data_IF_233631945072
#
_entry.id   IF_233631945072
#
_cell.length_a   1.000
_cell.length_b   1.000
_cell.length_c   1.000
_cell.angle_alpha   90.00
_cell.angle_beta   90.00
_cell.angle_gamma   90.00
#
_symmetry.space_group_name_H-M   'P 1'
#
loop_
_entity.id
_entity.type
_entity.pdbx_description
1 polymer ?
#
# COMPACT_ATOMS: atom_id res chain seq x y z
N UNK A 1 -3.33 15.76 76.49
CA UNK A 1 -2.90 15.48 75.00
C UNK A 1 -3.52 14.74 74.41
N UNK A 2 -4.03 15.36 73.03
CA UNK A 2 -5.24 14.90 71.83
C UNK A 2 -4.37 13.89 71.34
N UNK A 3 -4.05 12.39 71.52
CA UNK A 3 -3.40 11.59 70.38
C UNK A 3 -3.98 11.97 68.96
N UNK A 4 -3.09 12.78 68.26
CA UNK A 4 -3.63 12.86 66.98
C UNK A 4 -3.70 11.60 65.73
N UNK A 5 -4.55 10.96 65.85
CA UNK A 5 -4.23 9.23 65.00
C UNK A 5 -4.19 9.67 63.66
N UNK A 6 -2.68 9.56 63.28
CA UNK A 6 -2.25 9.13 61.80
C UNK A 6 -3.18 8.70 61.31
N UNK A 7 -3.28 9.52 59.81
CA UNK A 7 -4.39 8.49 58.76
C UNK A 7 -3.99 7.53 58.72
N UNK A 8 -5.22 6.67 58.00
CA UNK A 8 -4.89 5.28 57.94
C UNK A 8 -4.54 5.48 56.66
N UNK A 9 -3.41 4.28 56.36
CA UNK A 9 -2.57 3.99 55.06
C UNK A 9 -3.42 4.01 53.65
N UNK A 10 -3.11 4.13 52.60
CA UNK A 10 -4.14 4.95 51.56
C UNK A 10 -4.29 3.51 50.84
N UNK A 11 -5.60 3.19 50.83
CA UNK A 11 -5.32 1.58 50.52
C UNK A 11 -5.88 1.24 49.00
N UNK A 12 -5.11 0.10 48.64
CA UNK A 12 -4.76 -0.13 46.86
C UNK A 12 -6.20 0.27 46.63
N UNK A 13 -7.12 -0.41 46.91
CA UNK A 13 -8.51 0.26 46.57
C UNK A 13 -9.21 1.80 46.25
N UNK A 14 -9.05 2.44 46.75
CA UNK A 14 -8.61 3.90 46.80
C UNK A 14 -7.73 4.53 45.71
N UNK A 15 -6.45 3.75 45.35
CA UNK A 15 -5.89 4.61 44.59
C UNK A 15 -6.31 3.95 43.25
N UNK A 16 -6.61 2.75 42.98
CA UNK A 16 -7.26 2.13 41.91
C UNK A 16 -8.87 2.75 41.63
N UNK A 17 -9.75 3.45 42.37
CA UNK A 17 -10.51 4.50 42.48
C UNK A 17 -10.20 5.60 41.52
N UNK A 18 -9.13 6.13 42.42
CA UNK A 18 -8.85 7.42 41.94
C UNK A 18 -8.30 7.51 40.35
N UNK A 19 -7.71 6.50 40.29
CA UNK A 19 -6.77 6.75 38.55
C UNK A 19 -7.87 5.76 37.83
N UNK A 20 -8.98 5.40 38.21
CA UNK A 20 -9.84 4.73 37.33
C UNK A 20 -10.29 5.57 35.85
N UNK A 21 -10.11 6.44 36.39
CA UNK A 21 -10.42 7.47 34.90
C UNK A 21 -8.83 7.82 34.06
N UNK A 22 -7.99 7.81 34.62
CA UNK A 22 -6.83 7.99 34.13
C UNK A 22 -5.96 6.56 33.68
N UNK A 23 -6.23 5.26 34.25
CA UNK A 23 -5.84 3.93 33.37
C UNK A 23 -6.50 2.78 33.24
N UNK A 24 -8.12 3.62 32.96
CA UNK A 24 -9.65 3.24 32.30
C UNK A 24 -9.03 2.29 30.72
N UNK A 25 -8.01 2.88 30.22
CA UNK A 25 -7.53 2.75 29.07
C UNK A 25 -6.60 2.08 28.58
N UNK A 26 -5.97 1.75 29.66
CA UNK A 26 -4.21 0.98 30.23
C UNK A 26 -3.99 -0.82 29.70
N UNK A 27 -3.90 -0.93 28.82
CA UNK A 27 -4.15 -2.26 28.34
C UNK A 27 -3.03 -3.56 29.11
N UNK A 28 -1.87 -2.85 29.68
CA UNK A 28 -1.31 -3.93 30.79
C UNK A 28 -0.74 -3.41 31.67
N UNK A 29 -0.14 -4.28 32.72
CA UNK A 29 0.40 -3.64 33.70
C UNK A 29 1.31 -2.76 33.98
N UNK A 30 2.47 -2.82 32.92
CA UNK A 30 3.17 -1.74 32.64
C UNK A 30 3.21 -0.13 32.00
N UNK A 31 1.57 -0.62 31.31
CA UNK A 31 0.90 1.24 31.21
C UNK A 31 0.80 1.86 32.20
N UNK A 32 -0.02 0.73 33.26
CA UNK A 32 -0.21 1.29 34.46
C UNK A 32 0.84 1.67 35.25
N UNK A 33 1.84 0.64 35.70
CA UNK A 33 3.47 1.30 36.09
C UNK A 33 3.70 2.62 35.74
N UNK A 34 3.87 2.43 34.00
CA UNK A 34 4.36 3.65 33.80
C UNK A 34 3.67 5.34 34.20
N UNK A 35 2.65 4.76 34.24
CA UNK A 35 1.49 6.24 34.88
C UNK A 35 1.51 6.34 36.08
N UNK A 36 1.77 5.48 37.13
CA UNK A 36 1.90 5.46 38.50
C UNK A 36 3.49 5.67 38.74
N UNK A 37 4.00 5.72 38.05
CA UNK A 37 5.29 6.37 37.77
C UNK A 37 5.38 7.84 37.65
N UNK A 38 4.63 8.29 37.00
CA UNK A 38 4.41 9.35 36.12
C UNK A 38 3.97 10.16 37.27
N UNK A 39 3.09 9.62 38.49
CA UNK A 39 2.35 10.75 39.45
C UNK A 39 3.49 10.53 40.31
N UNK A 40 4.61 10.28 40.27
CA UNK A 40 5.51 9.92 41.79
C UNK A 40 5.60 8.85 42.41
N UNK A 41 4.74 7.70 42.08
CA UNK A 41 4.35 6.42 42.87
C UNK A 41 5.81 5.31 41.99
N UNK A 42 6.76 5.15 42.62
CA UNK A 42 7.60 4.33 42.18
C UNK A 42 7.87 3.46 43.52
N UNK A 43 9.04 2.24 43.41
CA UNK A 43 8.81 0.93 44.10
C UNK A 43 8.99 1.71 45.64
N UNK A 44 9.76 2.79 46.22
CA UNK A 44 9.80 2.89 47.40
C UNK A 44 8.75 3.57 47.81
N UNK A 45 7.91 4.34 47.08
CA UNK A 45 6.26 4.59 47.50
C UNK A 45 5.30 3.84 47.31
N UNK A 46 5.30 2.68 46.27
CA UNK A 46 4.92 1.45 46.37
C UNK A 46 4.97 0.42 47.74
N UNK A 47 6.18 0.34 48.12
CA UNK A 47 6.04 -0.28 49.76
C UNK A 47 5.90 0.12 50.60
N UNK A 48 6.50 1.58 50.58
CA UNK A 48 6.26 2.45 52.11
C UNK A 48 4.28 2.43 52.29
N UNK A 49 3.62 2.87 50.84
CA UNK A 49 2.53 3.32 51.27
C UNK A 49 1.47 2.15 51.01
N UNK A 50 1.39 1.93 50.30
CA UNK A 50 0.85 0.30 49.71
C UNK A 50 1.38 -0.98 50.58
N UNK A 51 2.43 -1.37 50.88
CA UNK A 51 2.46 -2.56 51.25
C UNK A 51 3.19 -3.60 50.12
N UNK A 52 3.53 -2.94 48.26
CA UNK A 52 3.70 -4.03 47.75
C UNK A 52 5.24 -3.61 47.77
N UNK A 53 5.64 -4.65 46.55
CA UNK A 53 7.37 -4.99 47.00
C UNK A 53 7.61 -3.84 45.24
N UNK A 54 7.36 -3.98 44.36
CA UNK A 54 7.24 -2.97 43.36
C UNK A 54 6.08 -2.37 43.27
N UNK A 55 6.29 -1.30 42.29
CA UNK A 55 5.39 -0.20 41.54
C UNK A 55 4.63 -1.47 40.11
N UNK A 56 5.22 -2.67 39.83
CA UNK A 56 4.26 -3.40 38.97
C UNK A 56 3.46 -4.20 39.44
N UNK A 57 4.08 -4.62 41.16
CA UNK A 57 2.88 -5.22 41.44
C UNK A 57 1.72 -4.71 42.21
N UNK A 58 2.30 -3.34 42.81
CA UNK A 58 0.47 -2.77 42.63
C UNK A 58 0.14 -2.25 41.68
N UNK A 59 0.61 -1.50 40.20
CA UNK A 59 -0.08 -1.93 38.96
C UNK A 59 -0.55 -2.76 38.62
N UNK A 60 -0.78 -4.13 38.73
CA UNK A 60 -1.00 -5.60 38.76
C UNK A 60 -2.65 -5.64 39.19
N UNK A 61 -2.30 -5.29 40.91
CA UNK A 61 -3.57 -4.98 42.26
C UNK A 61 -4.67 -3.67 40.92
N UNK A 62 -3.89 -2.70 40.69
CA UNK A 62 -4.90 -1.54 40.13
C UNK A 62 -5.56 -2.17 38.88
N UNK A 63 -4.97 -2.68 38.32
CA UNK A 63 -5.64 -3.15 36.68
C UNK A 63 -6.48 -4.57 37.39
N UNK A 64 -6.05 -5.23 38.28
CA UNK A 64 -7.14 -6.38 38.65
C UNK A 64 -8.30 -5.72 39.35
N UNK A 65 -8.66 -4.70 40.02
CA UNK A 65 -9.63 -3.65 40.80
C UNK A 65 -10.17 -2.82 40.14
N UNK A 66 -9.46 -1.92 38.72
CA UNK A 66 -10.24 -0.93 38.29
C UNK A 66 -11.27 -2.25 36.99
N UNK A 67 -10.79 -3.14 36.62
CA UNK A 67 -11.34 -4.10 35.89
C UNK A 67 -11.07 -3.43 34.46
N UNK A 68 -10.36 -4.45 33.61
CA UNK A 68 -10.72 -4.50 31.92
C UNK A 68 -11.71 -3.43 31.35
N UNK A 69 -12.04 -2.16 31.78
CA UNK A 69 -12.97 -1.54 31.43
C UNK A 69 -12.81 -1.20 29.33
N UNK A 70 -12.56 -2.26 28.96
CA UNK A 70 -12.54 -2.09 27.42
C UNK A 70 -14.06 -2.61 27.34
N UNK A 71 -14.65 -1.70 26.67
CA UNK A 71 -15.83 -2.28 26.21
C UNK A 71 -15.97 -3.25 25.35
N UNK A 72 -15.61 -4.75 25.66
CA UNK A 72 -15.57 -5.92 24.55
C UNK A 72 -17.16 -5.63 23.67
N UNK A 73 -16.87 -4.64 22.74
CA UNK A 73 -17.83 -4.69 22.26
C UNK A 73 -17.88 -5.90 21.04
N UNK A 74 -18.83 -7.11 21.15
CA UNK A 74 -19.00 -8.40 20.66
C UNK A 74 -18.58 -8.21 19.12
N UNK A 75 -17.31 -8.31 18.93
CA UNK A 75 -17.47 -8.52 17.64
C UNK A 75 -18.11 -8.03 16.71
N UNK A 76 -19.07 -6.96 16.11
CA UNK A 76 -20.06 -7.69 14.82
C UNK A 76 -19.08 -8.49 14.00
N UNK A 77 -19.44 -9.79 13.30
CA UNK A 77 -18.44 -10.68 12.20
C UNK A 77 -17.90 -9.50 11.84
N UNK A 78 -16.88 -9.42 11.16
CA UNK A 78 -16.25 -8.56 10.85
C UNK A 78 -16.44 -8.76 9.31
N UNK A 79 -17.00 -7.71 8.81
CA UNK A 79 -17.61 -7.76 6.90
C UNK A 79 -16.20 -7.63 6.63
N UNK A 80 -15.78 -8.22 5.42
CA UNK A 80 -14.80 -7.70 5.08
C UNK A 80 -15.32 -7.06 3.82
N UNK A 81 -14.20 -5.45 3.87
CA UNK A 81 -14.93 -4.18 3.04
C UNK A 81 -15.14 -4.70 1.82
N UNK A 82 -15.46 -5.80 0.86
CA UNK A 82 -15.06 -6.20 -0.31
C UNK A 82 -15.56 -4.96 -1.22
N UNK A 83 -16.59 -4.22 -0.96
CA UNK A 83 -17.06 -3.45 -1.47
C UNK A 83 -16.32 -2.01 -1.86
N UNK A 84 -15.63 -1.51 -0.80
CA UNK A 84 -14.31 -0.82 -0.72
C UNK A 84 -12.98 -1.20 -1.39
N UNK A 85 -12.64 -2.75 -1.45
CA UNK A 85 -11.37 -3.20 -2.14
C UNK A 85 -11.74 -3.38 -3.73
N UNK A 86 -13.42 -3.74 -4.23
CA UNK A 86 -13.64 -3.48 -5.30
C UNK A 86 -13.74 -1.65 -6.02
N UNK A 87 -14.08 -1.17 -5.26
CA UNK A 87 -13.81 0.29 -5.87
C UNK A 87 -12.67 0.49 -5.88
N UNK A 88 -11.64 0.07 -5.17
CA UNK A 88 -10.59 0.93 -5.48
C UNK A 88 -9.68 -0.15 -6.46
N UNK A 89 -10.07 -1.26 -7.00
CA UNK A 89 -9.51 -1.85 -7.70
C UNK A 89 -10.52 -1.29 -9.09
N UNK A 90 -11.41 -1.18 -9.47
CA UNK A 90 -12.05 -0.05 -10.55
C UNK A 90 -10.90 1.14 -10.66
N UNK A 91 -10.42 1.82 -9.33
CA UNK A 91 -9.83 2.80 -9.54
C UNK A 91 -8.20 2.90 -10.23
N UNK A 92 -7.78 1.72 -9.45
CA UNK A 92 -6.29 0.89 -10.42
C UNK A 92 -6.63 0.25 -11.95
N UNK A 93 -7.66 0.15 -12.07
CA UNK A 93 -7.72 -0.01 -13.33
C UNK A 93 -7.96 0.74 -14.52
N UNK A 94 -7.91 2.09 -14.19
CA UNK A 94 -8.75 2.90 -14.66
C UNK A 94 -7.52 3.60 -16.13
N UNK A 95 -6.38 3.45 -15.00
CA UNK A 95 -5.27 4.06 -15.67
C UNK A 95 -4.91 2.82 -16.86
N UNK A 96 -4.56 2.19 -17.02
CA UNK A 96 -4.38 0.49 -17.95
C UNK A 96 -5.95 0.55 -19.00
N UNK A 97 -7.42 0.54 -18.61
CA UNK A 97 -8.25 0.35 -19.13
C UNK A 97 -7.79 1.77 -20.52
N UNK A 98 -7.57 3.00 -19.80
CA UNK A 98 -7.78 4.28 -21.02
C UNK A 98 -6.51 3.95 -22.00
N UNK A 99 -5.07 3.62 -21.06
CA UNK A 99 -4.28 3.23 -21.83
C UNK A 99 -3.99 2.22 -22.78
N UNK A 100 -5.03 1.16 -22.70
CA UNK A 100 -5.29 0.23 -23.48
C UNK A 100 -6.00 0.80 -24.46
N UNK A 101 -7.06 1.89 -24.45
CA UNK A 101 -8.44 2.08 -25.26
C UNK A 101 -7.19 4.01 -26.55
N UNK A 102 -6.28 4.52 -25.78
CA UNK A 102 -5.23 5.02 -26.69
C UNK A 102 -3.76 4.45 -27.30
N UNK A 103 -3.99 3.47 -27.14
CA UNK A 103 -2.41 2.69 -27.32
C UNK A 103 -2.50 3.09 -29.18
N UNK A 104 -3.70 3.12 -30.07
CA UNK A 104 -3.33 3.86 -31.22
C UNK A 104 -2.61 5.35 -31.22
N UNK A 105 -3.27 6.03 -30.75
CA UNK A 105 -2.38 7.38 -29.82
C UNK A 105 -1.49 7.42 -29.49
N UNK A 106 -0.65 6.78 -28.61
CA UNK A 106 0.24 6.49 -27.96
C UNK A 106 1.41 5.96 -29.18
N UNK A 107 1.07 5.13 -30.37
CA UNK A 107 2.11 4.82 -31.05
C UNK A 107 2.32 5.77 -31.82
N UNK A 108 4.14 5.82 -31.73
CA UNK A 108 5.41 6.82 -32.43
C UNK A 108 5.36 7.97 -31.66
N UNK A 109 5.08 7.96 -30.26
CA UNK A 109 5.27 8.78 -29.45
C UNK A 109 6.97 8.46 -28.81
N UNK A 110 7.49 9.68 -28.43
CA UNK A 110 8.68 9.02 -27.75
C UNK A 110 8.54 8.90 -26.36
N UNK A 111 9.46 7.74 -26.29
CA UNK A 111 9.29 6.53 -24.90
C UNK A 111 9.37 7.83 -23.69
N UNK A 112 9.82 8.60 -23.16
CA UNK A 112 9.73 9.27 -22.36
C UNK A 112 8.58 10.23 -21.70
N UNK A 113 7.59 10.12 -23.27
CA UNK A 113 6.09 11.29 -23.12
C UNK A 113 5.32 9.34 -22.63
N UNK A 114 5.28 8.83 -22.19
CA UNK A 114 4.84 7.60 -22.08
C UNK A 114 5.21 6.09 -20.85
N UNK A 115 6.05 5.74 -21.29
CA UNK A 115 6.73 4.67 -20.33
C UNK A 115 7.49 5.24 -19.78
N UNK A 116 8.55 6.36 -19.73
CA UNK A 116 9.21 7.24 -18.88
C UNK A 116 8.54 7.86 -17.61
N UNK A 117 7.34 8.51 -18.54
CA UNK A 117 6.60 9.00 -17.28
C UNK A 117 5.65 8.07 -16.04
N UNK A 118 5.53 6.77 -16.80
CA UNK A 118 4.93 5.68 -16.42
C UNK A 118 5.55 5.20 -15.10
N UNK A 119 7.23 5.26 -15.17
CA UNK A 119 7.74 4.97 -14.46
C UNK A 119 8.06 5.83 -13.00
N UNK A 120 7.95 7.39 -13.75
CA UNK A 120 8.10 8.70 -12.56
C UNK A 120 6.95 8.90 -12.08
N UNK A 121 5.77 8.83 -12.56
CA UNK A 121 4.57 8.40 -11.96
C UNK A 121 3.99 7.85 -10.98
N UNK A 122 4.51 6.71 -11.69
CA UNK A 122 3.96 5.62 -10.39
C UNK A 122 5.14 5.80 -9.33
N UNK A 123 6.66 5.85 -9.08
CA UNK A 123 7.25 6.09 -8.16
C UNK A 123 7.00 7.15 -7.37
N UNK A 124 6.93 8.25 -8.29
CA UNK A 124 6.30 9.76 -7.20
C UNK A 124 4.51 9.30 -6.42
N UNK A 125 4.26 8.77 -7.18
CA UNK A 125 2.25 8.35 -6.72
C UNK A 125 2.69 7.23 -5.27
N UNK A 126 3.45 6.69 -5.57
CA UNK A 126 3.65 6.06 -4.12
C UNK A 126 4.50 6.65 -2.94
N UNK A 127 5.58 7.44 -3.29
CA UNK A 127 6.07 8.54 -2.61
C UNK A 127 4.90 9.51 -1.55
N UNK A 128 4.17 10.18 -2.59
CA UNK A 128 3.24 10.97 -2.36
C UNK A 128 2.00 10.45 -1.45
N UNK A 129 1.81 9.17 -2.06
CA UNK A 129 0.55 8.02 -1.33
C UNK A 129 1.07 8.29 0.39
N UNK A 130 2.33 7.60 0.96
CA UNK A 130 2.79 7.70 2.31
C UNK A 130 2.74 8.84 2.66
N UNK A 131 3.45 10.21 1.88
CA UNK A 131 3.36 11.77 2.57
C UNK A 131 1.75 11.89 2.54
N UNK A 132 0.86 11.78 1.88
CA UNK A 132 -0.72 12.00 2.13
C UNK A 132 -1.52 11.71 3.27
N UNK A 133 -0.85 9.88 3.39
CA UNK A 133 -1.72 9.20 4.31
C UNK A 133 -0.92 10.46 5.66
N UNK A 134 0.37 10.09 6.01
CA UNK A 134 0.87 10.84 7.05
C UNK A 134 0.37 11.95 7.25
N UNK A 135 -0.39 13.31 6.48
CA UNK A 135 -0.78 14.54 6.40
C UNK A 135 -2.19 14.29 6.53
N UNK A 136 -2.73 13.25 6.21
CA UNK A 136 -4.56 12.77 6.55
C UNK A 136 -4.32 12.60 8.01
N UNK A 137 -3.63 11.93 8.15
CA UNK A 137 -3.51 11.54 9.94
C UNK A 137 -3.39 12.21 11.05
N UNK A 138 -2.65 13.11 10.79
CA UNK A 138 -2.20 14.72 11.45
C UNK A 138 -3.20 15.83 10.93
N UNK A 139 -2.92 16.48 9.91
CA UNK A 139 -3.79 17.66 9.15
C UNK A 139 -5.07 17.10 8.74
N UNK A 140 -5.67 16.08 8.91
CA UNK A 140 -6.72 16.35 8.21
C UNK A 140 -7.17 15.60 6.71
N UNK A 141 -7.77 15.01 5.78
CA UNK A 141 -8.50 15.23 4.47
C UNK A 141 -7.52 16.66 4.05
N UNK A 142 -8.04 17.78 4.12
CA UNK A 142 -7.61 18.65 3.38
C UNK A 142 -6.13 19.26 3.30
N UNK A 143 -5.24 18.77 4.16
CA UNK A 143 -3.73 18.94 4.44
C UNK A 143 -3.14 17.44 3.21
N UNK A 144 -3.78 16.65 3.56
CA UNK A 144 -3.41 15.68 2.22
C UNK A 144 -3.60 16.17 1.04
N UNK A 145 -4.33 16.59 1.08
CA UNK A 145 -5.34 17.05 -0.72
C UNK A 145 -4.40 18.03 -1.16
N UNK A 146 -3.80 19.04 -0.35
CA UNK A 146 -3.31 20.27 -0.51
C UNK A 146 -2.10 19.49 -0.97
N UNK A 147 -1.03 18.79 0.12
CA UNK A 147 0.14 18.08 -0.08
C UNK A 147 0.65 17.39 -1.26
N UNK A 148 -0.32 16.70 -1.67
CA UNK A 148 -0.45 15.77 -2.69
C UNK A 148 -0.56 16.49 -4.26
N UNK A 149 -1.58 17.59 -4.22
CA UNK A 149 -1.58 18.71 -5.51
C UNK A 149 -0.14 19.43 -5.63
N UNK A 150 0.37 19.67 -3.88
CA UNK A 150 1.67 20.12 -4.34
C UNK A 150 2.82 19.69 -5.50
N UNK A 151 2.62 18.21 -4.38
CA UNK A 151 3.72 17.36 -5.20
C UNK A 151 3.64 16.92 -6.59
N UNK A 152 2.19 16.71 -6.97
CA UNK A 152 1.85 16.37 -8.63
C UNK A 152 2.05 17.85 -9.68
N UNK A 153 2.01 18.96 -8.68
CA UNK A 153 2.00 20.02 -9.60
C UNK A 153 3.51 20.46 -9.73
N UNK A 154 4.32 20.16 -8.78
CA UNK A 154 6.25 19.97 -8.31
C UNK A 154 6.40 19.41 -9.48
N UNK A 155 6.30 17.89 -9.86
CA UNK A 155 6.03 16.54 -10.66
C UNK A 155 6.19 16.99 -12.03
N UNK A 156 4.81 18.10 -12.28
CA UNK A 156 4.16 18.36 -13.91
C UNK A 156 5.16 19.24 -14.23
N UNK A 157 5.68 20.30 -13.47
CA UNK A 157 6.73 21.44 -13.52
C UNK A 157 7.47 21.15 -14.44
N UNK A 158 8.39 20.48 -13.30
CA UNK A 158 9.70 19.48 -13.87
C UNK A 158 9.72 18.74 -15.13
N UNK A 159 8.42 17.81 -15.01
CA UNK A 159 8.35 17.04 -16.31
C UNK A 159 7.84 17.67 -17.57
N UNK A 160 7.30 18.90 -17.50
CA UNK A 160 6.83 19.65 -18.56
C UNK A 160 8.25 20.53 -19.33
N UNK A 161 9.03 20.74 -17.63
CA UNK A 161 10.31 21.15 -18.68
C UNK A 161 11.39 20.07 -19.64
N UNK A 162 11.42 18.85 -19.03
CA UNK A 162 12.00 18.09 -19.47
C UNK A 162 11.86 17.53 -20.68
N UNK A 163 10.39 17.22 -21.05
CA UNK A 163 9.37 17.38 -22.61
C UNK A 163 9.95 18.71 -23.31
N UNK A 164 9.83 20.31 -22.52
CA UNK A 164 10.51 21.47 -23.32
C UNK A 164 12.22 20.79 -24.13
N UNK A 165 13.24 20.63 -22.98
CA UNK A 165 14.37 20.55 -23.14
C UNK A 165 14.74 19.38 -24.44
N UNK A 166 13.62 18.12 -24.75
CA UNK A 166 13.53 17.74 -25.20
C UNK A 166 13.04 17.58 -27.04
N UNK A 167 12.32 18.34 -26.82
CA UNK A 167 12.02 19.17 -27.82
C UNK A 167 11.20 18.14 -28.39
N UNK A 168 9.88 18.18 -27.13
CA UNK A 168 8.70 17.27 -27.22
C UNK A 168 7.61 17.64 -28.16
N UNK A 169 6.83 17.23 -29.43
CA UNK A 169 5.78 17.54 -29.47
C UNK A 169 4.53 18.27 -28.54
N UNK A 170 3.40 19.05 -29.06
CA UNK A 170 2.32 18.68 -28.12
C UNK A 170 1.29 17.85 -27.67
N UNK A 171 1.64 16.54 -28.56
CA UNK A 171 0.73 15.31 -28.16
C UNK A 171 1.52 14.93 -27.28
N UNK A 172 2.87 14.99 -26.84
CA UNK A 172 3.30 14.26 -25.74
C UNK A 172 3.46 15.09 -24.64
N UNK A 173 3.23 16.14 -24.49
CA UNK A 173 2.27 17.06 -23.50
C UNK A 173 1.09 16.72 -22.71
N UNK A 174 0.27 16.51 -23.59
CA UNK A 174 -1.17 16.03 -23.95
C UNK A 174 -1.17 14.82 -22.94
N UNK A 175 -0.62 14.08 -23.35
CA UNK A 175 -0.22 12.06 -22.94
C UNK A 175 0.39 12.26 -21.62
N UNK A 176 1.22 12.86 -21.46
CA UNK A 176 2.52 13.33 -20.37
C UNK A 176 1.68 13.84 -19.44
N UNK A 177 0.33 14.46 -19.68
CA UNK A 177 -0.37 15.53 -18.69
C UNK A 177 -1.67 14.62 -18.42
N UNK A 178 -2.13 13.93 -19.53
CA UNK A 178 -3.47 13.02 -19.02
C UNK A 178 -3.36 11.80 -18.29
N UNK A 179 -1.88 11.42 -18.72
CA UNK A 179 -0.96 10.08 -17.45
C UNK A 179 -0.51 10.64 -16.08
N UNK A 180 -0.08 11.59 -16.13
CA UNK A 180 0.37 12.61 -14.75
C UNK A 180 -1.06 12.53 -13.60
N UNK A 181 -2.10 13.35 -14.78
CA UNK A 181 -3.46 13.14 -14.04
C UNK A 181 -4.14 12.29 -13.69
N UNK A 182 -3.89 10.78 -13.97
CA UNK A 182 -4.92 9.52 -13.39
C UNK A 182 -3.89 9.03 -12.42
N UNK A 183 -2.37 9.14 -12.27
CA UNK A 183 -1.90 9.10 -11.19
C UNK A 183 -2.08 10.13 -10.27
N UNK A 184 -2.52 11.44 -10.23
CA UNK A 184 -2.89 12.32 -9.31
C UNK A 184 -4.06 12.40 -8.47
N UNK A 185 -5.15 11.76 -9.53
CA UNK A 185 -6.53 11.88 -9.22
C UNK A 185 -6.98 10.20 -8.48
N UNK A 186 -6.02 9.32 -8.85
CA UNK A 186 -6.31 7.91 -8.25
C UNK A 186 -4.96 8.10 -6.79
N UNK A 187 -4.09 8.78 -6.75
CA UNK A 187 -4.00 8.96 -5.45
C UNK A 187 -4.40 9.72 -4.87
N UNK A 188 -4.98 10.72 -4.83
CA UNK A 188 -6.04 11.85 -3.74
C UNK A 188 -7.13 11.68 -3.43
N UNK A 189 -7.53 10.31 -4.18
CA UNK A 189 -8.71 9.81 -4.35
C UNK A 189 -8.89 8.87 -2.75
N UNK A 190 -7.52 7.82 -3.40
CA UNK A 190 -7.22 6.85 -1.72
C UNK A 190 -7.00 7.79 -0.71
N UNK A 191 -6.00 8.80 -0.79
CA UNK A 191 -5.54 9.01 0.58
C UNK A 191 -6.80 9.91 1.45
N UNK A 192 -7.56 10.58 0.16
CA UNK A 192 -8.66 11.59 1.12
C UNK A 192 -9.82 10.84 1.26
N UNK A 193 -9.89 9.49 1.10
CA UNK A 193 -11.06 8.63 0.72
C UNK A 193 -12.03 9.31 0.09
N UNK A 194 -11.87 9.34 -1.14
CA UNK A 194 -12.64 9.77 -2.09
C UNK A 194 -13.42 9.15 -3.52
N UNK A 195 -12.71 7.54 -3.00
CA UNK A 195 -12.42 6.98 -4.12
C UNK A 195 -14.26 6.32 -4.90
N UNK A 196 -15.09 6.36 -3.82
CA UNK A 196 -16.66 6.13 -4.61
C UNK A 196 -16.85 7.49 -5.59
N UNK A 197 -16.48 8.10 -5.36
CA UNK A 197 -17.07 9.73 -6.01
C UNK A 197 -16.38 9.95 -7.29
N UNK A 198 -14.97 9.54 -6.96
CA UNK A 198 -14.22 9.38 -8.10
C UNK A 198 -13.90 8.14 -9.10
N UNK A 199 -14.26 7.25 -8.65
CA UNK A 199 -14.62 5.99 -9.44
C UNK A 199 -15.95 6.66 -10.74
N UNK A 200 -17.23 6.57 -9.96
CA UNK A 200 -18.82 7.03 -10.49
C UNK A 200 -17.82 7.97 -11.70
N UNK A 201 -17.02 9.05 -11.69
CA UNK A 201 -16.81 9.76 -12.77
C UNK A 201 -15.39 9.12 -13.62
N UNK A 202 -14.93 8.22 -13.02
CA UNK A 202 -13.88 7.74 -14.02
C UNK A 202 -14.40 6.39 -15.18
N UNK A 203 -15.95 6.48 -14.80
CA UNK A 203 -16.53 5.66 -15.97
C UNK A 203 -16.10 5.94 -17.43
N UNK A 204 -16.26 7.59 -17.07
CA UNK A 204 -16.34 8.66 -18.59
C UNK A 204 -14.80 8.06 -19.41
N UNK A 205 -14.17 7.41 -18.44
CA UNK A 205 -12.39 7.49 -18.85
C UNK A 205 -13.03 5.93 -19.72
N UNK A 206 -13.32 5.12 -19.44
CA UNK A 206 -13.53 3.95 -20.04
C UNK A 206 -14.72 4.11 -21.07
N UNK A 207 -15.74 4.59 -20.88
CA UNK A 207 -16.57 5.11 -22.13
C UNK A 207 -15.70 5.44 -23.20
N UNK A 208 -14.96 6.64 -22.63
CA UNK A 208 -13.79 7.21 -23.54
C UNK A 208 -12.95 6.02 -24.00
N UNK A 209 -12.17 5.08 -23.73
CA UNK A 209 -11.62 4.23 -24.16
C UNK A 209 -12.44 3.41 -24.89
N UNK A 210 -13.11 2.82 -25.08
CA UNK A 210 -14.17 1.99 -25.27
C UNK A 210 -14.58 2.78 -27.04
N UNK A 211 -14.86 4.16 -27.08
CA UNK A 211 -14.92 4.95 -28.38
C UNK A 211 -13.95 5.51 -29.17
N UNK A 212 -12.85 5.08 -28.37
CA UNK A 212 -11.38 4.79 -29.24
C UNK A 212 -10.86 3.70 -29.33
N UNK A 213 -11.20 2.75 -29.08
CA UNK A 213 -11.02 1.23 -29.84
C UNK A 213 -12.00 0.96 -30.99
N UNK A 214 -13.50 1.91 -31.04
CA UNK A 214 -14.59 1.99 -31.74
C UNK A 214 -14.38 2.41 -33.29
N UNK A 215 -12.88 3.36 -33.15
CA UNK A 215 -12.88 4.21 -33.76
C UNK A 215 -13.24 5.93 -33.92
N UNK A 216 -13.96 6.09 -32.65
CA UNK A 216 -15.01 7.37 -32.49
C UNK A 216 -13.87 8.18 -31.61
N UNK A 217 -12.71 8.18 -32.46
CA UNK A 217 -11.38 9.36 -31.85
C UNK A 217 -12.12 10.67 -31.24
N UNK A 218 -12.45 11.56 -32.16
CA UNK A 218 -12.83 12.90 -31.58
C UNK A 218 -13.87 12.84 -30.16
N UNK A 219 -14.71 11.99 -29.68
CA UNK A 219 -15.80 11.48 -28.91
C UNK A 219 -14.79 10.66 -27.76
N UNK A 220 -14.30 9.88 -28.16
CA UNK A 220 -13.16 9.42 -27.39
C UNK A 220 -12.55 10.36 -26.59
N UNK A 221 -11.42 11.18 -27.55
CA UNK A 221 -10.63 11.66 -26.56
C UNK A 221 -11.27 12.97 -25.83
N UNK A 222 -12.64 14.07 -26.09
CA UNK A 222 -13.38 14.21 -25.57
C UNK A 222 -13.88 14.10 -23.75
N UNK A 223 -14.53 12.45 -24.31
CA UNK A 223 -14.84 11.85 -23.22
C UNK A 223 -14.16 11.78 -22.10
N UNK A 224 -12.73 10.99 -22.27
CA UNK A 224 -11.47 11.05 -21.55
C UNK A 224 -11.07 12.08 -21.31
N UNK A 225 -11.08 13.40 -21.67
CA UNK A 225 -10.40 14.86 -21.13
C UNK A 225 -11.63 15.20 -20.07
N UNK A 226 -12.76 15.00 -20.07
CA UNK A 226 -13.75 15.77 -19.10
C UNK A 226 -13.66 14.77 -18.07
N UNK A 227 -13.81 13.14 -18.24
CA UNK A 227 -13.80 12.51 -17.58
C UNK A 227 -12.28 12.62 -16.33
N UNK A 228 -11.86 12.90 -17.15
CA UNK A 228 -10.02 12.79 -16.25
C UNK A 228 -10.56 14.36 -15.19
N UNK A 229 -10.69 15.97 -16.25
CA UNK A 229 -10.95 16.62 -15.20
C UNK A 229 -11.67 16.63 -13.89
N UNK A 230 -13.00 15.88 -14.36
CA UNK A 230 -13.91 15.67 -12.85
C UNK A 230 -13.17 14.41 -12.30
N UNK A 231 -12.26 13.71 -12.47
CA UNK A 231 -11.90 13.40 -11.57
C UNK A 231 -10.54 13.80 -10.77
N UNK A 232 -9.94 14.92 -11.06
CA UNK A 232 -9.35 15.72 -10.43
C UNK A 232 -10.31 16.25 -9.49
N UNK A 233 -11.02 17.42 -10.28
CA UNK A 233 -11.94 18.07 -9.26
C UNK A 233 -12.63 17.07 -7.94
N UNK A 234 -13.30 15.54 -8.31
CA UNK A 234 -13.79 14.93 -6.86
C UNK A 234 -12.39 14.67 -6.25
N UNK A 235 -11.60 14.10 -6.51
CA UNK A 235 -10.42 13.66 -5.69
C UNK A 235 -9.60 14.85 -4.99
N UNK A 236 -9.51 15.99 -5.25
CA UNK A 236 -8.92 17.47 -4.83
C UNK A 236 -10.19 18.17 -4.40
N UNK A 237 -11.48 18.15 -4.43
CA UNK A 237 -12.54 18.38 -3.70
C UNK A 237 -12.34 19.07 -2.05
N UNK A 238 -11.50 18.21 -1.90
CA UNK A 238 -11.02 18.11 0.06
C UNK A 238 -9.90 19.30 0.26
N UNK A 239 -9.36 19.52 -0.47
CA UNK A 239 -8.07 20.73 -0.27
C UNK A 239 -8.86 21.94 -0.65
N UNK A 240 -10.27 22.40 -0.86
CA UNK A 240 -10.60 23.63 -0.32
C UNK A 240 -11.42 23.76 0.98
N UNK A 241 -11.43 22.48 1.85
CA UNK A 241 -11.68 22.59 2.90
C UNK A 241 -11.09 23.38 3.83
N UNK A 242 -11.75 23.89 5.26
CA UNK A 242 -11.05 24.32 5.85
C UNK A 242 -10.27 23.28 6.93
N UNK A 243 -8.91 23.48 6.78
CA UNK A 243 -7.73 22.45 7.66
C UNK A 243 -7.31 23.02 8.73
N UNK A 244 -6.53 22.61 9.86
CA UNK A 244 -5.67 22.24 10.50
C UNK A 244 -4.55 23.15 9.92
N UNK A 245 -3.27 24.09 10.32
CA UNK A 245 -2.03 24.61 9.94
C UNK A 245 -1.56 23.39 8.97
N UNK A 246 -0.54 23.95 8.14
CA UNK A 246 0.03 23.52 7.04
C UNK A 246 0.86 22.02 7.66
N UNK A 247 0.68 21.23 7.02
CA UNK A 247 1.66 19.75 7.72
C UNK A 247 2.70 20.01 7.15
N UNK A 248 4.22 19.87 7.62
CA UNK A 248 5.35 20.02 7.35
C UNK A 248 6.16 18.70 7.75
N UNK A 249 6.21 17.44 6.59
CA UNK A 249 7.08 16.26 6.97
C UNK A 249 8.39 16.86 7.71
N UNK A 250 8.80 16.24 8.53
CA UNK A 250 10.71 16.10 8.78
C UNK A 250 11.09 15.02 7.82
N UNK A 251 12.62 15.01 7.83
CA UNK A 251 12.84 14.54 6.39
C UNK A 251 13.34 12.97 6.73
N UNK A 252 13.15 12.51 7.86
CA UNK A 252 12.85 11.33 8.33
C UNK A 252 11.43 10.26 7.44
N UNK A 253 10.24 10.79 6.90
CA UNK A 253 9.19 11.25 6.51
C UNK A 253 9.80 11.20 4.95
N UNK A 254 10.84 12.41 4.59
CA UNK A 254 10.52 12.48 3.28
C UNK A 254 11.65 10.91 2.72
N UNK A 255 12.76 10.38 3.94
CA UNK A 255 13.13 9.11 3.40
C UNK A 255 12.73 8.38 3.46
N UNK A 256 11.57 7.94 4.16
CA UNK A 256 10.75 6.90 4.22
C UNK A 256 9.66 6.48 2.73
N UNK A 257 9.52 8.36 2.33
CA UNK A 257 8.70 7.99 1.11
C UNK A 257 9.15 7.81 -0.19
N UNK A 258 10.49 8.15 0.26
CA UNK A 258 11.30 8.32 -1.00
C UNK A 258 11.98 6.44 -1.05
N UNK A 259 12.27 6.00 -0.51
CA UNK A 259 11.51 4.68 0.15
C UNK A 259 10.87 3.84 -0.66
N UNK A 260 9.56 4.24 -0.67
CA UNK A 260 8.32 3.76 -1.10
C UNK A 260 8.32 4.30 -2.61
N UNK A 261 8.79 5.31 -3.06
CA UNK A 261 8.99 6.08 -4.63
C UNK A 261 10.28 4.69 -4.88
N UNK A 262 11.46 4.32 -4.51
CA UNK A 262 12.02 4.01 -5.51
C UNK A 262 11.40 2.37 -5.44
N UNK A 263 10.95 1.57 -4.13
CA UNK A 263 10.01 0.32 -4.75
C UNK A 263 8.94 0.59 -5.86
N UNK A 264 8.24 1.64 -5.75
CA UNK A 264 6.86 1.87 -6.74
C UNK A 264 7.93 2.03 -8.64
N UNK A 265 8.94 2.89 -8.73
CA UNK A 265 9.88 2.78 -9.65
C UNK A 265 10.31 1.69 -10.11
N UNK A 266 11.09 0.70 -9.36
CA UNK A 266 11.35 -0.68 -9.99
C UNK A 266 9.94 -1.33 -10.06
N UNK A 267 8.85 -1.25 -9.28
CA UNK A 267 7.90 -2.22 -9.91
C UNK A 267 7.09 -1.47 -11.18
N UNK A 268 7.26 -0.53 -11.41
CA UNK A 268 6.53 0.28 -13.20
C UNK A 268 7.75 -0.03 -14.01
N UNK A 269 9.42 -0.19 -14.00
CA UNK A 269 9.88 -0.73 -14.46
C UNK A 269 10.24 -2.28 -14.79
N UNK A 270 9.59 -3.22 -14.04
CA UNK A 270 9.10 -4.23 -14.14
C UNK A 270 8.15 -4.50 -14.57
N UNK A 271 7.09 -4.16 -14.68
CA UNK A 271 5.98 -3.67 -14.89
C UNK A 271 6.12 -3.60 -16.73
N UNK A 272 6.97 -2.42 -17.16
CA UNK A 272 6.91 -2.69 -18.93
C UNK A 272 7.97 -3.46 -19.32
N UNK A 273 9.01 -4.10 -18.57
CA UNK A 273 9.91 -5.23 -19.33
C UNK A 273 9.15 -6.18 -19.02
N UNK A 274 7.98 -6.84 -18.35
CA UNK A 274 7.49 -8.02 -18.57
C UNK A 274 6.19 -7.77 -18.99
N UNK A 275 5.32 -6.76 -19.38
CA UNK A 275 3.82 -6.78 -19.62
C UNK A 275 4.26 -6.26 -21.17
N UNK A 276 4.59 -4.47 -21.07
CA UNK A 276 4.68 -4.03 -22.38
C UNK A 276 5.42 -3.65 -23.43
N UNK A 277 6.62 -4.80 -23.20
CA UNK A 277 7.90 -4.83 -23.95
C UNK A 277 7.46 -6.59 -24.08
N UNK A 278 6.69 -7.50 -23.84
CA UNK A 278 6.12 -9.05 -24.38
C UNK A 278 4.82 -8.92 -24.81
N UNK A 279 3.84 -7.75 -24.64
CA UNK A 279 2.50 -8.05 -25.88
C UNK A 279 2.70 -8.57 -26.79
N UNK A 280 2.52 -10.05 -26.59
CA UNK A 280 2.34 -10.52 -28.26
C UNK A 280 1.60 -9.91 -29.20
N UNK A 281 0.87 -10.89 -30.16
CA UNK A 281 -0.19 -10.73 -31.09
C UNK A 281 -1.42 -10.64 -30.44
N UNK A 282 -1.45 -11.30 -29.41
CA UNK A 282 -2.67 -11.22 -28.42
C UNK A 282 -3.16 -10.05 -27.52
N UNK A 283 -4.07 -9.35 -27.73
CA UNK A 283 -4.47 -8.20 -26.90
C UNK A 283 -4.02 -7.82 -25.77
N UNK A 284 -3.17 -7.19 -25.37
CA UNK A 284 -2.85 -6.63 -23.83
C UNK A 284 -3.75 -6.72 -22.93
N UNK A 285 -4.89 -6.31 -23.10
CA UNK A 285 -6.48 -7.02 -22.11
C UNK A 285 -5.98 -8.24 -21.42
N UNK A 286 -6.14 -9.31 -22.62
CA UNK A 286 -5.63 -10.62 -21.45
C UNK A 286 -4.53 -10.81 -20.74
N UNK A 287 -3.53 -10.21 -20.85
CA UNK A 287 -2.23 -10.41 -19.92
C UNK A 287 -2.18 -9.64 -18.93
N UNK A 288 -2.98 -8.35 -19.13
CA UNK A 288 -2.96 -7.39 -17.91
C UNK A 288 -3.56 -8.18 -16.99
N UNK A 289 -5.02 -8.79 -17.12
CA UNK A 289 -5.77 -9.41 -16.20
C UNK A 289 -5.16 -9.83 -14.95
N UNK A 290 -4.37 -10.79 -14.58
CA UNK A 290 -3.28 -10.85 -13.73
C UNK A 290 -3.48 -10.03 -12.84
N UNK A 291 -2.59 -9.00 -13.50
CA UNK A 291 -2.06 -7.67 -13.05
C UNK A 291 -3.59 -6.91 -12.66
N UNK A 292 -3.95 -7.25 -12.92
CA UNK A 292 -5.77 -5.91 -12.31
C UNK A 292 -6.42 -6.96 -11.56
N UNK A 293 -6.59 -8.01 -11.36
CA UNK A 293 -7.23 -8.53 -10.31
C UNK A 293 -6.31 -8.86 -9.38
N UNK A 294 -4.78 -9.27 -8.99
CA UNK A 294 -3.69 -9.38 -8.32
C UNK A 294 -3.87 -8.06 -7.15
N UNK A 295 -4.46 -6.68 -7.20
CA UNK A 295 -4.54 -5.30 -6.54
C UNK A 295 -5.50 -5.89 -5.64
N UNK A 296 -6.52 -6.10 -6.25
CA UNK A 296 -8.03 -6.82 -5.44
C UNK A 296 -7.69 -7.11 -4.15
N UNK A 297 -7.27 -8.40 -4.52
CA UNK A 297 -7.20 -9.72 -3.92
C UNK A 297 -6.00 -9.48 -3.34
N UNK A 298 -5.12 -8.64 -3.10
CA UNK A 298 -3.68 -8.17 -2.16
C UNK A 298 -4.02 -7.75 -1.45
N UNK A 299 -5.09 -6.78 -1.25
CA UNK A 299 -5.73 -5.35 -0.61
C UNK A 299 -6.68 -5.88 0.28
N UNK A 300 -7.71 -7.29 -0.16
CA UNK A 300 -8.53 -7.92 0.63
C UNK A 300 -8.15 -8.57 1.70
N UNK A 301 -6.83 -9.34 1.26
CA UNK A 301 -6.19 -10.67 2.12
C UNK A 301 -5.43 -9.65 3.18
N UNK A 302 -4.44 -8.50 2.60
CA UNK A 302 -3.72 -7.74 3.81
C UNK A 302 -5.18 -6.82 4.66
N UNK A 303 -6.25 -6.69 3.98
CA UNK A 303 -6.94 -6.44 5.62
C UNK A 303 -8.20 -7.52 6.21
N UNK A 304 -7.81 -8.44 5.65
CA UNK A 304 -8.31 -9.99 6.25
C UNK A 304 -7.06 -10.12 7.01
N UNK A 305 -5.35 -9.75 6.85
CA UNK A 305 -4.53 -10.53 7.75
C UNK A 305 -4.76 -9.15 8.71
N UNK A 306 -4.89 -7.73 8.46
CA UNK A 306 -4.97 -6.89 9.32
C UNK A 306 -6.18 -6.91 10.53
N UNK A 307 -7.24 -7.42 10.09
CA UNK A 307 -8.05 -7.32 11.13
C UNK A 307 -8.67 -8.90 11.98
N UNK A 308 -7.43 -9.95 11.54
CA UNK A 308 -7.14 -10.75 12.54
C UNK A 308 -5.92 -10.84 13.31
N UNK A 309 -5.00 -10.04 12.80
CA UNK A 309 -3.92 -9.39 13.68
C UNK A 309 -5.06 -8.73 14.94
N UNK A 310 -5.60 -7.62 14.71
CA UNK A 310 -6.05 -6.93 15.68
C UNK A 310 -7.32 -7.80 16.82
N UNK A 311 -8.02 -8.62 16.15
CA UNK A 311 -8.91 -9.28 16.83
C UNK A 311 -8.08 -10.43 17.98
N UNK A 312 -7.03 -10.67 16.99
CA UNK A 312 -6.12 -11.34 18.52
C UNK A 312 -5.71 -11.11 19.28
N UNK A 313 -4.93 -9.03 18.81
CA UNK A 313 -4.82 -8.32 20.02
C UNK A 313 -5.62 -8.11 21.00
N UNK A 314 -7.08 -7.63 20.44
CA UNK A 314 -7.94 -7.54 21.00
C UNK A 314 -8.48 -8.54 22.57
N UNK A 315 -8.49 -9.74 21.85
CA UNK A 315 -8.83 -11.08 22.44
C UNK A 315 -7.59 -11.84 23.50
N UNK A 316 -6.65 -11.85 23.08
CA UNK A 316 -5.55 -12.52 23.51
C UNK A 316 -4.58 -11.79 24.61
N UNK A 317 -5.08 -11.64 25.73
CA UNK A 317 -4.34 -11.27 26.74
C UNK A 317 -2.56 -11.74 26.82
N UNK A 318 -2.50 -12.63 26.52
CA UNK A 318 -1.44 -13.86 27.28
C UNK A 318 -0.35 -13.51 25.87
N UNK A 319 1.39 -13.24 25.69
CA UNK A 319 2.17 -12.96 24.27
C UNK A 319 1.91 -14.31 24.14
N UNK A 320 2.15 -15.75 24.65
CA UNK A 320 2.87 -16.75 24.07
C UNK A 320 1.53 -17.23 23.33
N UNK A 321 -0.18 -17.22 23.80
CA UNK A 321 -1.14 -17.12 22.43
C UNK A 321 -1.37 -16.40 21.66
N UNK A 322 -0.92 -15.42 22.13
CA UNK A 322 -1.06 -14.34 20.64
C UNK A 322 0.24 -14.40 19.44
N UNK A 323 1.15 -14.75 20.12
CA UNK A 323 2.00 -15.45 18.97
C UNK A 323 2.23 -16.55 18.14
N UNK A 324 1.43 -17.37 18.80
CA UNK A 324 1.23 -18.78 18.00
C UNK A 324 -0.09 -18.26 17.31
N UNK A 325 -1.21 -17.74 17.31
CA UNK A 325 -2.03 -16.99 16.81
C UNK A 325 -1.72 -16.04 15.53
N UNK A 326 -0.63 -14.99 15.42
CA UNK A 326 0.18 -14.35 14.52
C UNK A 326 0.73 -15.46 13.93
N UNK A 327 1.51 -16.59 14.13
CA UNK A 327 1.97 -17.59 13.19
C UNK A 327 0.78 -17.80 12.16
N UNK A 328 0.39 -18.64 12.93
CA UNK A 328 -1.32 -19.20 11.91
C UNK A 328 -1.53 -18.01 11.24
N UNK A 329 -1.92 -16.85 11.42
CA UNK A 329 -2.50 -15.76 10.71
C UNK A 329 -1.80 -15.63 9.38
N UNK A 330 -0.38 -14.84 9.74
CA UNK A 330 0.75 -14.94 9.13
C UNK A 330 1.14 -15.95 7.96
N UNK A 331 0.51 -17.68 8.66
CA UNK A 331 1.04 -18.64 7.59
C UNK A 331 -0.20 -18.97 6.61
N UNK A 332 -1.37 -18.60 6.87
CA UNK A 332 -2.41 -18.72 6.03
C UNK A 332 -2.51 -17.31 4.92
N UNK A 333 -2.14 -16.34 5.81
CA UNK A 333 -1.99 -15.23 4.75
C UNK A 333 -0.90 -15.28 3.49
N UNK A 334 0.22 -16.42 3.95
CA UNK A 334 1.76 -16.47 3.38
C UNK A 334 1.01 -17.71 2.27
N UNK A 335 -0.23 -18.63 2.72
CA UNK A 335 -0.57 -19.80 1.78
C UNK A 335 -1.53 -19.11 0.62
N UNK A 336 -2.17 -18.14 1.19
CA UNK A 336 -3.05 -16.99 0.00
C UNK A 336 -2.07 -16.30 -1.10
N UNK A 337 -0.47 -15.59 -0.55
CA UNK A 337 0.37 -15.05 -1.65
C UNK A 337 1.17 -16.25 -2.54
N UNK A 338 0.77 -17.73 -1.94
CA UNK A 338 1.85 -18.65 -2.64
C UNK A 338 0.38 -19.15 -3.73
N UNK A 339 -0.47 -18.58 -4.28
CA UNK A 339 -1.40 -18.65 -5.28
C UNK A 339 -0.99 -18.45 -6.50
N UNK A 340 -0.28 -17.10 -6.58
CA UNK A 340 0.42 -16.76 -8.20
C UNK A 340 1.43 -17.49 -8.44
N UNK A 341 2.31 -18.24 -7.68
CA UNK A 341 3.48 -18.99 -7.58
C UNK A 341 3.13 -20.46 -7.98
N UNK A 342 1.97 -21.14 -7.72
CA UNK A 342 1.13 -22.38 -7.99
C UNK A 342 0.87 -22.31 -9.40
N UNK A 343 -0.08 -20.55 -9.66
CA UNK A 343 -0.70 -20.55 -10.59
C UNK A 343 0.12 -20.50 -12.07
N UNK A 344 1.53 -19.59 -11.83
CA UNK A 344 2.34 -19.47 -12.48
C UNK A 344 2.81 -20.51 -12.92
N UNK A 345 3.55 -21.29 -12.19
CA UNK A 345 4.12 -22.62 -12.14
C UNK A 345 3.32 -23.55 -13.00
N UNK A 346 2.11 -23.99 -12.85
CA UNK A 346 0.98 -24.66 -13.21
C UNK A 346 0.98 -23.94 -15.09
N UNK A 347 0.80 -22.77 -15.49
CA UNK A 347 0.80 -22.26 -16.47
C UNK A 347 2.31 -21.96 -16.97
N UNK A 348 3.19 -22.24 -16.94
CA UNK A 348 4.67 -22.21 -16.89
C UNK A 348 4.84 -23.84 -17.56
N UNK A 349 4.44 -25.01 -17.12
CA UNK A 349 3.88 -26.63 -17.57
C UNK A 349 3.44 -26.68 -18.99
N UNK A 350 2.40 -25.49 -18.79
CA UNK A 350 1.30 -25.93 -20.10
C UNK A 350 1.81 -24.57 -20.89
N UNK A 351 2.65 -24.18 -20.82
CA UNK A 351 2.51 -22.53 -21.93
C UNK A 351 3.64 -23.62 -23.27
N UNK A 352 2.95 -23.27 -24.01
CA UNK A 352 3.24 -23.91 -25.43
C UNK A 352 3.60 -22.76 -26.27
N UNK A 353 3.21 -21.53 -25.79
CA UNK A 353 2.78 -20.70 -27.08
C UNK A 353 3.71 -19.39 -26.28
N UNK A 354 3.86 -18.30 -27.29
CA UNK A 354 4.34 -17.04 -26.42
C UNK A 354 3.61 -16.62 -25.27
N UNK A 355 2.12 -16.41 -25.85
CA UNK A 355 0.89 -15.74 -25.21
C UNK A 355 0.81 -16.71 -23.52
N UNK A 356 1.30 -17.75 -23.16
CA UNK A 356 0.62 -18.60 -22.21
C UNK A 356 2.14 -18.51 -21.09
N UNK A 357 3.42 -17.92 -21.56
CA UNK A 357 4.51 -17.70 -20.86
C UNK A 357 4.23 -15.63 -20.78
N UNK A 358 3.86 -15.14 -21.54
CA UNK A 358 3.58 -13.55 -21.29
C UNK A 358 2.23 -13.72 -19.89
N UNK A 359 1.49 -14.67 -19.45
CA UNK A 359 -0.17 -14.73 -18.90
C UNK A 359 0.85 -15.46 -17.88
N UNK A 360 1.85 -16.52 -17.70
CA UNK A 360 3.19 -16.93 -16.77
C UNK A 360 3.61 -15.54 -15.57
N UNK A 361 3.98 -14.84 -17.04
CA UNK A 361 5.49 -13.73 -16.10
C UNK A 361 3.90 -12.75 -15.79
N UNK A 362 2.93 -12.53 -16.41
CA UNK A 362 2.21 -11.30 -15.63
C UNK A 362 1.54 -11.95 -13.99
N UNK A 363 1.04 -12.91 -13.64
CA UNK A 363 0.61 -14.13 -12.80
C UNK A 363 1.56 -13.78 -11.98
N UNK A 364 3.01 -13.91 -12.25
CA UNK A 364 4.15 -14.28 -11.45
C UNK A 364 4.69 -12.80 -10.77
N UNK A 365 4.47 -11.91 -11.70
CA UNK A 365 4.96 -10.44 -11.68
C UNK A 365 3.87 -10.04 -10.62
N UNK A 366 2.54 -9.91 -10.83
CA UNK A 366 1.13 -10.05 -9.81
C UNK A 366 1.22 -10.06 -8.04
N UNK A 367 1.91 -11.68 -8.16
CA UNK A 367 2.21 -12.07 -6.80
C UNK A 367 3.95 -11.55 -6.42
N UNK A 368 4.50 -11.36 -6.89
CA UNK A 368 5.79 -10.26 -6.62
C UNK A 368 5.47 -8.91 -5.86
N UNK A 369 4.16 -8.38 -6.98
CA UNK A 369 3.97 -6.92 -6.35
C UNK A 369 2.88 -6.85 -4.95
N UNK A 370 2.54 -8.04 -4.86
CA UNK A 370 1.52 -8.20 -3.44
C UNK A 370 2.82 -8.48 -2.27
N UNK A 371 3.60 -9.40 -2.88
CA UNK A 371 4.73 -9.33 -1.75
C UNK A 371 6.02 -8.45 -1.14
N UNK A 372 5.98 -7.06 -2.50
CA UNK A 372 6.43 -6.02 -2.34
C UNK A 372 5.65 -5.17 -1.05
N UNK A 373 4.27 -4.97 -1.47
CA UNK A 373 3.34 -4.33 -0.79
C UNK A 373 2.97 -4.63 0.46
N UNK A 374 2.98 -6.43 1.07
CA UNK A 374 3.50 -6.84 2.34
C UNK A 374 4.43 -6.52 3.03
N UNK A 375 6.04 -6.59 2.25
CA UNK A 375 7.11 -6.00 2.84
C UNK A 375 7.24 -4.85 3.01
N UNK A 376 6.77 -3.97 2.06
CA UNK A 376 6.88 -2.35 2.89
C UNK A 376 5.88 -1.80 4.05
N UNK A 377 4.48 -2.52 4.34
CA UNK A 377 3.90 -2.66 5.01
C UNK A 377 3.87 -2.82 6.49
N UNK A 378 4.94 -3.99 6.06
CA UNK A 378 5.96 -4.62 7.11
C UNK A 378 7.01 -3.80 7.86
N UNK A 379 7.21 -2.60 7.35
CA UNK A 379 8.70 -2.12 7.05
C UNK A 379 10.13 -2.34 6.71
N UNK A 380 9.83 -2.92 5.99
CA UNK A 380 11.10 -4.15 5.23
C UNK A 380 11.34 -3.20 3.58
N UNK A 381 11.20 -1.47 3.30
CA UNK A 381 11.25 -1.44 1.77
C UNK A 381 12.36 -1.26 1.36
N UNK A 382 14.07 -1.90 2.12
CA UNK A 382 14.71 -2.40 1.12
C UNK A 382 14.94 -3.83 0.95
N UNK A 383 14.03 -4.90 1.30
CA UNK A 383 13.84 -6.45 0.72
C UNK A 383 13.04 -5.96 -0.13
N UNK A 384 11.87 -5.05 -0.19
CA UNK A 384 11.24 -4.91 -1.09
C UNK A 384 11.89 -4.28 -2.35
N UNK A 385 12.63 -3.40 -2.15
CA UNK A 385 13.69 -2.75 -3.37
C UNK A 385 14.33 -3.55 -3.94
N UNK A 386 15.16 -4.57 -3.10
CA UNK A 386 16.28 -5.13 -3.74
C UNK A 386 15.51 -6.69 -4.61
N UNK A 387 14.49 -7.30 -4.27
CA UNK A 387 13.45 -7.91 -4.83
C UNK A 387 13.03 -7.35 -6.72
N UNK A 388 12.33 -6.35 -6.23
CA UNK A 388 11.77 -5.56 -7.27
C UNK A 388 13.08 -5.26 -8.24
N UNK A 389 14.32 -5.21 -7.87
CA UNK A 389 15.16 -4.00 -8.61
C UNK A 389 16.23 -5.44 -9.26
N UNK A 390 16.08 -6.29 -8.37
CA UNK A 390 16.88 -7.67 -9.33
C UNK A 390 16.44 -8.16 -9.67
N UNK A 391 14.60 -8.74 -9.41
CA UNK A 391 13.98 -8.96 -10.81
C UNK A 391 13.81 -8.06 -12.07
N UNK A 392 14.00 -6.73 -11.87
CA UNK A 392 14.26 -5.61 -13.17
C UNK A 392 15.54 -6.23 -13.94
N UNK A 393 16.89 -6.04 -13.17
CA UNK A 393 17.79 -5.96 -13.21
C UNK A 393 18.10 -7.28 -14.61
N UNK A 394 17.61 -8.52 -13.75
CA UNK A 394 17.53 -9.94 -14.61
C UNK A 394 16.97 -10.33 -15.71
N UNK A 395 15.70 -9.65 -15.66
CA UNK A 395 15.01 -9.38 -17.24
C UNK A 395 15.26 -8.14 -17.58
N UNK A 396 16.12 -7.40 -18.06
CA UNK A 396 16.53 -6.61 -18.52
C UNK A 396 17.94 -7.26 -19.15
N UNK A 397 18.64 -8.14 -18.66
CA UNK A 397 19.65 -9.00 -18.83
C UNK A 397 19.60 -9.78 -19.94
N UNK A 398 18.36 -10.48 -19.72
CA UNK A 398 18.02 -11.22 -20.24
C UNK A 398 17.60 -10.89 -21.90
N UNK A 399 16.46 -9.42 -21.84
CA UNK A 399 15.87 -8.60 -22.57
C UNK A 399 17.16 -8.44 -24.02
N UNK A 400 18.66 -8.34 -22.92
CA UNK A 400 19.53 -7.89 -23.70
C UNK A 400 20.18 -8.87 -24.67
N UNK A 401 20.30 -9.95 -24.06
CA UNK A 401 21.37 -10.55 -24.28
C UNK A 401 21.05 -11.78 -25.17
N UNK A 402 19.55 -12.08 -24.67
CA UNK A 402 18.50 -13.31 -25.65
C UNK A 402 18.54 -13.09 -27.08
N UNK A 403 18.14 -11.78 -27.84
CA UNK A 403 18.10 -11.74 -29.14
C UNK A 403 19.54 -11.62 -29.75
N UNK A 404 20.39 -11.64 -29.34
CA UNK A 404 21.76 -11.54 -29.95
C UNK A 404 22.50 -12.84 -30.11
N UNK A 405 21.57 -14.16 -29.11
CA UNK A 405 22.14 -15.40 -28.92
C UNK A 405 21.24 -15.78 -30.14
N UNK A 406 19.82 -15.80 -30.13
CA UNK A 406 19.05 -16.78 -30.98
C UNK A 406 18.01 -16.29 -31.01
N UNK A 407 17.63 -16.63 -32.89
CA UNK A 407 16.95 -16.63 -34.23
C UNK A 407 15.49 -16.44 -33.23
N UNK A 408 15.07 -17.00 -32.34
CA UNK A 408 13.97 -17.58 -32.03
C UNK A 408 14.00 -16.50 -30.41
N UNK A 409 14.00 -14.98 -30.78
CA UNK A 409 13.96 -14.09 -29.65
C UNK A 409 12.80 -13.62 -28.72
N UNK A 410 11.84 -13.77 -29.72
CA UNK A 410 10.50 -13.18 -28.46
C UNK A 410 10.00 -14.28 -27.12
N UNK A 411 9.90 -15.38 -28.08
CA UNK A 411 9.63 -16.82 -27.05
C UNK A 411 10.53 -16.36 -25.73
N UNK A 412 12.11 -16.68 -26.30
CA UNK A 412 12.98 -16.73 -25.25
C UNK A 412 13.31 -16.26 -24.29
N UNK A 413 12.46 -14.46 -25.16
CA UNK A 413 12.86 -13.61 -22.99
C UNK A 413 11.42 -13.72 -22.71
N UNK A 414 10.49 -14.00 -23.14
CA UNK A 414 9.49 -14.14 -22.25
C UNK A 414 9.74 -15.20 -21.28
N UNK A 415 9.96 -16.35 -21.85
CA UNK A 415 10.22 -17.77 -21.04
C UNK A 415 11.29 -17.01 -19.86
N UNK A 416 12.29 -16.66 -20.54
CA UNK A 416 13.51 -16.30 -19.48
C UNK A 416 12.62 -15.40 -18.37
N UNK A 417 11.53 -14.53 -18.45
CA UNK A 417 11.71 -13.71 -17.80
C UNK A 417 10.75 -14.45 -16.71
N UNK A 418 9.59 -14.96 -17.35
CA UNK A 418 9.13 -16.15 -16.41
C UNK A 418 9.85 -16.95 -15.48
N UNK A 419 10.69 -17.69 -15.84
CA UNK A 419 11.79 -18.16 -15.36
C UNK A 419 12.51 -17.57 -14.31
N UNK A 420 12.74 -16.12 -14.26
CA UNK A 420 13.63 -15.38 -13.51
C UNK A 420 12.69 -15.38 -12.11
N UNK A 421 11.11 -14.54 -12.57
CA UNK A 421 10.16 -14.68 -11.71
C UNK A 421 9.97 -15.84 -10.78
N UNK A 422 9.72 -17.13 -11.31
CA UNK A 422 9.48 -17.93 -10.85
C UNK A 422 10.49 -18.59 -9.86
N UNK A 423 12.17 -18.16 -9.97
CA UNK A 423 12.72 -18.73 -9.33
C UNK A 423 13.06 -17.47 -8.10
N UNK A 424 12.65 -16.63 -8.44
CA UNK A 424 12.42 -15.05 -7.05
C UNK A 424 11.61 -14.99 -6.27
N UNK A 425 10.40 -16.05 -6.60
CA UNK A 425 8.94 -15.81 -6.21
C UNK A 425 9.29 -16.57 -4.31
N UNK A 426 9.97 -18.15 -4.16
CA UNK A 426 9.74 -18.59 -2.86
C UNK A 426 10.42 -18.06 -2.15
N UNK A 427 12.00 -17.42 -2.26
CA UNK A 427 12.38 -16.93 -1.20
C UNK A 427 11.79 -15.40 -0.26
N UNK A 428 11.47 -14.97 -1.98
CA UNK A 428 10.93 -13.60 -1.38
C UNK A 428 9.38 -13.73 -0.64
N UNK A 429 8.48 -15.41 -0.83
CA UNK A 429 7.58 -15.08 -0.40
C UNK A 429 7.68 -15.91 1.09
N UNK A 430 8.48 -16.32 1.32
CA UNK A 430 9.55 -16.90 2.62
C UNK A 430 9.73 -15.48 3.48
N UNK A 431 10.70 -14.28 2.96
CA UNK A 431 10.92 -13.20 3.58
C UNK A 431 9.69 -12.50 4.09
N UNK A 432 8.52 -12.37 3.48
CA UNK A 432 7.44 -11.67 3.67
C UNK A 432 6.41 -12.58 4.71
N UNK A 433 6.63 -13.88 4.74
CA UNK A 433 5.73 -14.81 5.81
C UNK A 433 6.74 -14.74 7.18
N UNK A 434 7.71 -14.30 6.86
CA UNK A 434 8.75 -14.12 8.56
C UNK A 434 8.70 -12.52 8.95
N UNK A 435 8.08 -11.82 7.76
CA UNK A 435 7.84 -10.53 8.27
C UNK A 435 6.72 -10.49 8.91
N UNK A 436 5.71 -10.72 8.40
CA UNK A 436 4.18 -11.13 9.22
C UNK A 436 4.35 -12.44 10.26
N UNK A 437 4.94 -13.08 10.26
CA UNK A 437 4.98 -13.45 11.58
C UNK A 437 5.98 -12.56 12.74
N UNK A 438 6.32 -11.73 12.60
CA UNK A 438 6.95 -10.76 13.33
C UNK A 438 6.47 -9.93 14.21
N UNK A 439 6.09 -10.17 15.39
CA UNK A 439 5.61 -8.69 16.42
C UNK A 439 5.91 -7.40 16.14
N UNK A 440 7.30 -7.40 15.61
CA UNK A 440 8.38 -5.96 15.85
C UNK A 440 7.69 -5.13 14.61
N UNK A 441 7.06 -5.98 13.46
CA UNK A 441 6.49 -5.37 12.20
C UNK A 441 5.20 -4.58 12.38
N UNK A 442 4.59 -4.92 13.06
CA UNK A 442 3.41 -4.19 13.52
C UNK A 442 3.03 -3.34 14.56
N UNK A 443 4.73 -3.22 15.44
CA UNK A 443 4.65 -1.69 15.72
C UNK A 443 5.51 -0.37 15.24
#
# INVERSE_FOLDING_TARGET
MSVELAPPAPSTTALAEQMRARVSWAADTDEIAAILESTGINDRVAHRDYGHTSVFTLAGHVLATVGRNHPTTASARPQLPVTSAMVRAGLYLTPTVTAIGAAPLLGGLPWYATTGLLVVGWGTAQSLAYLGYCAANEGGRPSAARKLALGFGALAAVWATLLAIAGASPISYLVSAAQLALFAATTAALVTGAERRTLAVAAGCWIGAGALTAGATTLGVAALGASLAAMLVVAYLPAWGRGRAPWRPDLRRYATAAGHGFVGTGQAVLFILVVLHHAGTVAPAMSSAPLLMAMPLTELMLLWHQRRVAEGRARLADRAPFLRHLRRVGSGTGLALALPLLAGGTAATLASSPDGWALTAATLLAGINAICLVLVAHRRPVSAAALVWSASALVAVVAMVVPALLTAAPVAITKGSSLILLCLYPPALLAAINAMKDPWSYR
#
